data_IF_923103710271
#
_entry.id   IF_923103710271
#
_cell.length_a   1.000
_cell.length_b   1.000
_cell.length_c   1.000
_cell.angle_alpha   90.00
_cell.angle_beta   90.00
_cell.angle_gamma   90.00
#
_symmetry.space_group_name_H-M   'P 1'
#
loop_
_entity.id
_entity.type
_entity.pdbx_description
1 polymer ?
#
# COMPACT_ATOMS: atom_id res chain seq x y z
N UNK A 1 -30.66 -5.44 -26.01
CA UNK A 1 -29.16 -4.82 -25.92
C UNK A 1 -29.10 -4.66 -24.61
N UNK A 2 -27.94 -5.39 -23.92
CA UNK A 2 -27.58 -5.58 -22.30
C UNK A 2 -27.58 -4.79 -21.27
N UNK A 3 -27.96 -4.94 -20.39
CA UNK A 3 -27.52 -4.80 -19.24
C UNK A 3 -26.16 -4.62 -19.01
N UNK A 4 -25.52 -3.28 -19.06
CA UNK A 4 -24.16 -3.42 -18.54
C UNK A 4 -24.43 -3.38 -16.58
N UNK A 5 -24.14 -5.01 -16.59
CA UNK A 5 -24.16 -4.87 -14.95
C UNK A 5 -23.22 -4.05 -14.15
N UNK A 6 -22.88 -2.66 -13.80
CA UNK A 6 -22.22 -2.66 -13.03
C UNK A 6 -22.12 -2.99 -11.54
N UNK A 7 -21.30 -4.59 -11.76
CA UNK A 7 -21.33 -5.19 -10.36
C UNK A 7 -19.90 -4.56 -9.75
N UNK A 8 -20.20 -3.83 -8.34
CA UNK A 8 -19.58 -3.28 -7.86
C UNK A 8 -18.56 -4.15 -7.05
N UNK A 9 -17.00 -4.49 -7.89
CA UNK A 9 -15.85 -5.52 -7.16
C UNK A 9 -15.41 -5.04 -6.27
N UNK A 10 -15.57 -5.29 -5.05
CA UNK A 10 -15.05 -4.58 -3.76
C UNK A 10 -13.96 -5.07 -3.81
N UNK A 11 -12.84 -4.28 -3.99
CA UNK A 11 -11.35 -4.73 -3.75
C UNK A 11 -10.30 -4.42 -2.64
N UNK A 12 -10.11 -4.91 -1.99
CA UNK A 12 -9.22 -4.90 -0.54
C UNK A 12 -8.02 -5.48 -0.16
N UNK A 13 -7.89 -4.37 0.15
CA UNK A 13 -6.05 -4.13 0.51
C UNK A 13 -5.99 -4.12 1.72
N UNK A 14 -4.80 -5.54 1.95
CA UNK A 14 -4.32 -5.77 3.30
C UNK A 14 -3.23 -5.40 3.63
N UNK A 15 -2.37 -4.79 4.84
CA UNK A 15 -1.27 -4.40 4.97
C UNK A 15 -0.86 -5.76 6.16
N UNK A 16 -0.05 -6.32 5.90
CA UNK A 16 0.66 -6.99 6.61
C UNK A 16 1.14 -6.49 8.48
N UNK A 17 0.65 -7.28 9.01
CA UNK A 17 0.64 -6.63 10.45
C UNK A 17 1.94 -6.21 11.31
N UNK A 18 2.92 -7.15 10.57
CA UNK A 18 4.17 -7.20 11.36
C UNK A 18 5.26 -7.48 10.06
N UNK A 19 6.09 -6.55 9.90
CA UNK A 19 7.57 -6.81 9.19
C UNK A 19 7.97 -8.37 9.32
N UNK A 20 8.44 -9.08 8.78
CA UNK A 20 9.22 -10.00 8.58
C UNK A 20 10.16 -9.93 9.01
N UNK A 21 10.96 -11.31 10.05
CA UNK A 21 12.12 -10.90 11.00
C UNK A 21 13.44 -10.46 10.26
N UNK A 22 13.60 -10.81 8.72
CA UNK A 22 14.49 -9.75 8.17
C UNK A 22 14.69 -8.76 7.87
N UNK A 23 13.44 -8.36 7.75
CA UNK A 23 12.85 -6.83 7.67
C UNK A 23 12.85 -5.92 8.50
N UNK A 24 13.29 -6.88 9.83
CA UNK A 24 13.10 -6.12 11.27
C UNK A 24 14.10 -6.19 11.82
N UNK A 25 15.30 -6.79 11.42
CA UNK A 25 16.79 -7.19 11.84
C UNK A 25 18.18 -6.08 10.50
N UNK A 26 17.20 -5.98 9.43
CA UNK A 26 18.29 -5.10 8.06
C UNK A 26 17.41 -3.84 8.48
N UNK A 27 16.65 -2.97 9.35
CA UNK A 27 16.00 -2.17 9.66
C UNK A 27 15.21 -1.50 8.70
N UNK A 28 14.68 -2.54 7.75
CA UNK A 28 14.00 -1.74 6.52
C UNK A 28 12.92 -0.94 6.66
N UNK A 29 12.54 -0.17 6.38
CA UNK A 29 11.97 1.10 6.50
C UNK A 29 10.39 0.82 5.79
N UNK A 30 9.23 0.60 6.76
CA UNK A 30 8.31 0.85 5.89
C UNK A 30 7.17 1.99 5.50
N UNK A 31 7.18 1.64 4.50
CA UNK A 31 6.65 2.46 2.71
C UNK A 31 5.63 2.79 2.77
N UNK A 32 4.70 1.40 3.33
CA UNK A 32 3.44 1.08 3.54
C UNK A 32 2.73 2.41 4.17
N UNK A 33 1.94 3.18 4.44
CA UNK A 33 1.05 3.77 4.82
C UNK A 33 -0.70 3.83 4.58
N UNK A 34 -1.15 3.41 5.17
CA UNK A 34 -2.72 3.35 5.40
C UNK A 34 -3.62 4.44 6.53
N UNK A 35 -4.32 5.57 5.59
CA UNK A 35 -5.02 6.81 6.25
C UNK A 35 -6.65 6.27 5.52
N UNK A 36 -7.32 6.27 6.78
CA UNK A 36 -9.27 5.92 6.60
C UNK A 36 -9.13 4.55 5.19
N UNK A 37 -9.39 5.02 3.71
CA UNK A 37 -9.97 3.82 2.86
C UNK A 37 -8.55 4.70 2.01
N UNK A 38 -7.68 4.76 1.94
CA UNK A 38 -6.21 5.17 1.25
C UNK A 38 -5.23 4.54 1.82
N UNK A 39 -4.51 4.07 0.40
CA UNK A 39 -3.29 3.40 1.00
C UNK A 39 -2.09 4.52 0.69
N UNK A 40 -1.07 4.82 0.90
CA UNK A 40 -0.27 5.38 0.90
C UNK A 40 1.01 5.17 0.66
N UNK A 41 1.76 4.94 -0.70
CA UNK A 41 3.35 4.41 -0.46
C UNK A 41 3.93 5.68 -0.75
N UNK A 42 4.94 5.53 0.25
CA UNK A 42 6.05 6.59 0.20
C UNK A 42 7.11 5.88 -0.67
N UNK A 43 7.85 6.91 -1.38
CA UNK A 43 8.80 6.13 -2.15
C UNK A 43 10.01 5.64 -1.34
N UNK A 44 10.46 4.68 -1.98
CA UNK A 44 11.77 3.77 -1.53
C UNK A 44 12.78 4.36 -2.27
N UNK A 45 13.58 6.09 -1.57
CA UNK A 45 13.89 6.15 -3.18
C UNK A 45 15.07 7.28 -2.16
N UNK A 46 15.22 7.11 -0.80
CA UNK A 46 16.12 8.20 -0.36
C UNK A 46 17.29 8.10 -0.16
N UNK A 47 18.29 6.69 -0.74
CA UNK A 47 19.62 6.09 -0.61
C UNK A 47 20.30 6.34 -2.55
N UNK A 48 19.49 6.45 -3.24
CA UNK A 48 20.07 6.11 -4.78
C UNK A 48 19.67 7.31 -5.74
N UNK A 49 21.06 8.21 -5.52
CA UNK A 49 21.38 9.18 -6.07
C UNK A 49 21.29 9.51 -7.06
N UNK A 50 19.85 9.36 -7.74
CA UNK A 50 19.41 10.37 -8.78
C UNK A 50 17.76 10.20 -8.59
N UNK A 51 17.00 11.40 -8.49
CA UNK A 51 15.60 11.21 -8.46
C UNK A 51 14.82 10.53 -9.58
N UNK A 52 14.90 9.09 -9.25
CA UNK A 52 13.80 8.22 -10.36
C UNK A 52 12.61 9.38 -10.09
N UNK A 53 11.80 9.60 -11.22
CA UNK A 53 10.31 10.10 -11.17
C UNK A 53 9.19 9.35 -11.01
N UNK A 54 10.01 8.14 -11.37
CA UNK A 54 8.87 6.82 -11.02
C UNK A 54 8.62 6.91 -9.35
N UNK A 55 9.46 6.87 -8.38
CA UNK A 55 9.38 7.43 -7.31
C UNK A 55 9.22 8.73 -6.29
N UNK A 56 7.72 8.88 -7.37
CA UNK A 56 6.87 9.72 -6.37
C UNK A 56 6.12 8.99 -5.26
N UNK A 57 5.68 9.96 -4.49
CA UNK A 57 4.41 8.92 -3.54
C UNK A 57 3.31 8.81 -4.49
N UNK A 58 2.42 7.44 -4.14
CA UNK A 58 1.45 7.01 -4.67
C UNK A 58 0.24 6.68 -3.95
N UNK A 59 -0.62 7.15 -4.16
CA UNK A 59 -2.04 6.81 -3.47
C UNK A 59 -2.90 6.27 -4.02
N UNK A 60 -3.49 4.84 -3.46
CA UNK A 60 -4.64 3.89 -4.10
C UNK A 60 -5.71 4.64 -3.14
N UNK A 61 -7.21 4.48 -3.87
CA UNK A 61 -7.89 4.44 -3.16
C UNK A 61 -8.78 2.98 -2.79
N UNK A 62 -9.54 2.81 -1.95
CA UNK A 62 -10.09 1.28 -2.05
C UNK A 62 -11.01 1.85 -1.19
N UNK A 63 -12.01 0.34 -1.59
CA UNK A 63 -13.93 0.08 -1.31
C UNK A 63 -13.39 -0.07 0.52
N UNK A 64 -12.40 -0.87 0.49
CA UNK A 64 -12.09 -1.19 2.37
C UNK A 64 -10.55 -1.46 2.32
N UNK A 65 -10.21 -1.24 3.21
CA UNK A 65 -8.60 -0.91 4.03
C UNK A 65 -9.06 -1.52 5.46
N UNK A 66 -8.21 -2.80 5.87
CA UNK A 66 -8.00 -4.01 6.68
C UNK A 66 -6.33 -3.48 7.26
N UNK A 67 -6.04 -2.75 8.10
CA UNK A 67 -4.66 -3.04 9.02
C UNK A 67 -5.02 -4.13 9.45
N UNK A 68 -3.97 -5.29 8.99
CA UNK A 68 -3.56 -6.47 9.66
C UNK A 68 -3.96 -6.61 10.68
N UNK A 69 -4.18 -6.64 12.13
CA UNK A 69 -4.35 -6.42 13.40
C UNK A 69 -4.05 -7.95 13.60
N UNK A 70 -3.00 -8.91 13.22
CA UNK A 70 -3.12 -10.33 13.66
C UNK A 70 -3.49 -10.48 15.80
N UNK A 71 -4.41 -11.52 15.67
CA UNK A 71 -4.69 -11.55 17.29
C UNK A 71 -3.57 -11.80 18.05
#
# INVERSE_FOLDING_TARGET
MGLLGEENLSVVVRRGSKLHIDEKELNTKCVVEMAKNQTILNPAGANLGKADSRCLWKTISCTRLYLGVSK
#
